data_IF_499546577058
#
_entry.id   IF_499546577058
#
_cell.length_a   1.000
_cell.length_b   1.000
_cell.length_c   1.000
_cell.angle_alpha   90.00
_cell.angle_beta   90.00
_cell.angle_gamma   90.00
#
_symmetry.space_group_name_H-M   'P 1'
#
loop_
_entity.id
_entity.type
_entity.pdbx_description
1 polymer ?
#
# COMPACT_ATOMS: atom_id res chain seq x y z
N UNK A 1 1.36 19.16 4.14
CA UNK A 1 -0.21 19.62 3.64
C UNK A 1 0.34 21.09 4.63
N UNK A 2 0.93 21.52 5.53
CA UNK A 2 1.06 22.95 5.92
C UNK A 2 1.64 24.38 4.95
N UNK A 3 1.27 23.98 3.74
CA UNK A 3 1.32 25.20 3.37
C UNK A 3 0.63 25.34 1.91
N UNK A 4 -0.59 24.39 1.88
CA UNK A 4 -1.88 24.47 1.36
C UNK A 4 -2.96 25.20 2.29
N UNK A 5 -3.90 25.56 1.79
CA UNK A 5 -5.68 25.86 2.09
C UNK A 5 -6.32 24.48 2.39
N UNK A 6 -5.75 23.09 2.90
CA UNK A 6 -7.08 22.34 2.87
C UNK A 6 -7.67 22.15 3.79
N UNK A 7 -8.86 22.22 4.54
CA UNK A 7 -9.49 21.68 5.85
C UNK A 7 -9.03 20.61 6.45
N UNK A 8 -9.09 21.01 7.92
CA UNK A 8 -7.90 19.81 8.83
C UNK A 8 -9.04 18.78 8.39
N UNK A 9 -10.81 18.57 8.44
CA UNK A 9 -11.44 18.14 8.18
C UNK A 9 -11.77 16.81 7.08
N UNK A 10 -10.39 17.08 6.31
CA UNK A 10 -10.77 16.46 4.95
C UNK A 10 -9.18 16.12 4.50
N UNK A 11 -8.59 15.66 6.05
CA UNK A 11 -7.32 15.32 5.87
C UNK A 11 -7.30 14.03 7.21
N UNK A 12 -7.50 12.94 6.77
CA UNK A 12 -8.04 11.80 8.12
C UNK A 12 -6.25 10.95 8.03
N UNK A 13 -5.50 11.14 9.30
CA UNK A 13 -4.45 10.37 9.27
C UNK A 13 -4.62 9.35 9.78
N UNK A 14 -3.82 7.93 9.92
CA UNK A 14 -3.73 7.15 11.02
C UNK A 14 -3.67 7.18 12.09
N UNK A 15 -3.69 6.34 13.02
CA UNK A 15 -3.76 7.43 14.55
C UNK A 15 -2.32 6.97 15.03
N UNK A 16 -1.56 7.79 15.65
CA UNK A 16 -0.17 7.54 16.27
C UNK A 16 -0.23 6.62 17.52
N UNK A 17 1.04 6.09 17.83
CA UNK A 17 0.85 4.97 19.16
C UNK A 17 0.85 5.76 20.37
N UNK A 18 1.05 7.41 20.26
CA UNK A 18 0.89 8.38 21.51
C UNK A 18 -0.21 9.07 21.61
N UNK A 19 -1.27 8.55 20.60
CA UNK A 19 -2.63 8.63 20.39
C UNK A 19 -3.89 8.52 21.21
N UNK A 20 -5.13 8.45 20.62
CA UNK A 20 -6.20 8.39 21.40
C UNK A 20 -5.93 6.95 21.84
N UNK A 21 -5.65 5.86 21.10
CA UNK A 21 -5.60 4.30 20.99
C UNK A 21 -4.65 3.80 22.03
N UNK A 22 -3.81 4.42 22.37
CA UNK A 22 -2.33 4.14 23.27
C UNK A 22 -2.27 3.10 22.15
N UNK A 23 -1.87 1.73 23.19
CA UNK A 23 -1.02 1.00 22.88
C UNK A 23 -1.82 -0.25 22.11
N UNK A 24 -3.33 -0.06 21.75
CA UNK A 24 -4.08 -0.69 20.90
C UNK A 24 -4.27 -0.50 19.54
N UNK A 25 -2.93 -1.30 18.42
CA UNK A 25 -3.10 -1.03 17.30
C UNK A 25 -3.78 -1.36 16.69
N UNK A 26 -4.64 -2.68 17.09
CA UNK A 26 -6.00 -3.32 16.58
C UNK A 26 -7.24 -2.44 16.62
N UNK A 27 -7.73 -1.57 17.64
CA UNK A 27 -8.74 -0.52 17.63
C UNK A 27 -8.40 0.32 16.44
N UNK A 28 -7.28 1.05 16.65
CA UNK A 28 -6.69 1.92 15.89
C UNK A 28 -6.85 1.70 14.34
N UNK A 29 -6.58 0.70 14.16
CA UNK A 29 -7.15 -0.26 12.42
C UNK A 29 -8.62 -0.04 12.17
N UNK A 30 -9.13 -0.63 12.89
CA UNK A 30 -10.93 -0.53 13.28
C UNK A 30 -11.65 0.53 13.04
N UNK A 31 -10.92 1.76 14.38
CA UNK A 31 -11.49 3.19 13.60
C UNK A 31 -10.99 4.09 12.32
N UNK A 32 -9.66 3.25 12.01
CA UNK A 32 -9.32 4.58 10.42
C UNK A 32 -10.65 3.59 9.52
N UNK A 33 -10.72 1.89 9.67
CA UNK A 33 -11.65 1.40 8.65
C UNK A 33 -12.45 1.85 8.56
N UNK A 34 -13.35 2.54 9.89
CA UNK A 34 -14.77 3.11 9.74
C UNK A 34 -14.52 4.57 9.31
N UNK A 35 -13.70 5.43 9.00
CA UNK A 35 -13.17 6.56 8.44
C UNK A 35 -12.90 6.56 6.99
N UNK A 36 -13.04 5.08 6.51
CA UNK A 36 -12.79 5.18 4.70
C UNK A 36 -14.21 5.39 3.78
N UNK A 37 -13.65 6.13 2.77
CA UNK A 37 -14.84 6.25 1.71
C UNK A 37 -14.80 4.85 0.89
N UNK A 38 -16.21 5.17 0.54
CA UNK A 38 -16.53 3.76 -0.49
C UNK A 38 -15.74 3.72 -1.71
N UNK A 39 -14.95 4.86 -1.97
CA UNK A 39 -13.88 5.13 -3.20
C UNK A 39 -13.08 5.88 -3.34
N UNK A 40 -11.86 5.63 -3.81
CA UNK A 40 -10.71 6.23 -3.59
C UNK A 40 -10.66 7.21 -5.24
N UNK A 41 -9.93 8.23 -5.44
CA UNK A 41 -9.68 8.45 -7.45
C UNK A 41 -8.52 7.83 -7.18
N UNK A 42 -7.67 8.25 -6.61
CA UNK A 42 -5.86 8.02 -6.61
C UNK A 42 -5.41 7.31 -5.37
N UNK A 43 -4.67 6.00 -5.47
CA UNK A 43 -3.45 5.38 -4.46
C UNK A 43 -2.40 5.56 -4.84
N UNK A 44 -2.13 6.50 -4.05
CA UNK A 44 -0.46 6.50 -4.08
C UNK A 44 -0.02 5.27 -3.59
N UNK A 45 1.33 4.94 -4.33
CA UNK A 45 1.83 3.79 -3.63
C UNK A 45 3.64 3.75 -4.21
N UNK A 46 4.08 3.57 -3.01
CA UNK A 46 5.82 3.30 -3.27
C UNK A 46 5.78 1.32 -3.67
N UNK A 47 7.29 1.20 -4.01
CA UNK A 47 7.14 -0.42 -3.43
C UNK A 47 8.46 -1.10 -3.21
N UNK A 48 8.76 -2.09 -2.37
CA UNK A 48 9.74 -2.66 -1.94
C UNK A 48 10.80 -3.17 -2.57
N UNK A 49 11.67 -3.82 -2.33
CA UNK A 49 12.77 -4.51 -3.47
C UNK A 49 12.11 -5.83 -3.42
N UNK A 50 11.33 -6.45 -3.12
CA UNK A 50 10.40 -7.66 -1.99
C UNK A 50 9.07 -7.55 -2.67
N UNK A 51 8.39 -6.58 -3.25
CA UNK A 51 7.19 -6.19 -3.98
C UNK A 51 6.27 -5.68 -2.74
N UNK A 52 6.68 -5.40 -1.47
CA UNK A 52 5.57 -4.84 -0.83
C UNK A 52 5.21 -3.77 -0.93
N UNK A 53 3.89 -2.94 -0.80
CA UNK A 53 3.60 -1.95 -0.47
C UNK A 53 2.45 -1.47 0.28
N UNK A 54 2.25 -0.43 0.54
CA UNK A 54 2.17 0.06 2.21
C UNK A 54 2.41 -0.93 3.12
N UNK A 55 1.66 -1.54 4.10
CA UNK A 55 2.39 -2.47 5.06
C UNK A 55 2.30 -3.61 4.89
N UNK A 56 2.14 -4.19 3.55
CA UNK A 56 1.65 -5.30 3.08
C UNK A 56 2.80 -6.12 2.65
N UNK A 57 3.29 -7.27 3.03
CA UNK A 57 4.70 -7.84 2.68
C UNK A 57 4.41 -8.68 2.27
N UNK A 58 5.35 -9.68 1.80
CA UNK A 58 5.07 -10.93 0.81
C UNK A 58 4.71 -11.74 2.21
N UNK A 59 3.75 -13.33 2.01
CA UNK A 59 3.46 -14.41 2.54
C UNK A 59 2.85 -13.99 3.51
N UNK A 60 2.44 -12.90 4.36
CA UNK A 60 2.05 -12.45 5.51
C UNK A 60 0.18 -12.30 5.69
N UNK A 61 -0.24 -12.41 6.73
CA UNK A 61 -1.56 -12.45 7.00
C UNK A 61 -2.24 -11.37 6.11
N UNK A 62 -1.67 -10.45 6.67
CA UNK A 62 -1.83 -8.90 6.01
C UNK A 62 -2.29 -8.69 4.85
N UNK A 63 -1.43 -9.28 3.52
CA UNK A 63 -1.61 -9.54 2.16
C UNK A 63 -2.50 -10.69 2.14
N UNK A 64 -2.53 -11.04 2.62
CA UNK A 64 -3.97 -12.66 2.63
C UNK A 64 -5.22 -12.09 2.73
N UNK A 65 -5.57 -10.74 3.60
CA UNK A 65 -6.56 -10.49 3.88
C UNK A 65 -7.52 -10.24 2.67
N UNK A 66 -9.14 -10.56 2.73
CA UNK A 66 -10.10 -10.73 1.65
C UNK A 66 -11.30 -9.53 2.27
N UNK A 67 -11.57 -9.72 3.70
CA UNK A 67 -12.43 -9.05 3.97
C UNK A 67 -12.43 -7.81 4.59
N UNK A 68 -11.52 -7.81 5.82
CA UNK A 68 -11.17 -6.21 6.08
C UNK A 68 -10.53 -5.39 5.51
N UNK A 69 -10.71 -3.86 5.72
CA UNK A 69 -10.19 -3.10 4.78
C UNK A 69 -9.24 -2.46 5.58
N UNK A 70 -9.05 -2.54 6.20
CA UNK A 70 -7.54 -1.93 7.57
C UNK A 70 -7.10 -3.22 8.24
N UNK A 71 -5.75 -3.21 8.36
CA UNK A 71 -5.58 -3.84 9.37
C UNK A 71 -3.69 -3.54 10.27
N UNK A 72 -4.05 -4.03 11.62
CA UNK A 72 -2.58 -3.52 12.21
C UNK A 72 -1.11 -5.16 12.16
N UNK A 73 -0.32 -4.41 11.81
CA UNK A 73 0.90 -5.09 11.38
C UNK A 73 1.56 -4.92 12.41
N UNK A 74 2.15 -6.33 13.46
CA UNK A 74 2.76 -5.85 14.83
C UNK A 74 4.62 -6.50 14.40
N UNK A 75 4.87 -7.33 13.58
CA UNK A 75 5.76 -7.81 12.94
C UNK A 75 6.34 -7.85 11.48
N UNK A 76 6.96 -6.60 11.28
CA UNK A 76 6.91 -5.70 10.32
C UNK A 76 8.59 -6.59 9.73
N UNK A 77 8.63 -6.72 8.82
CA UNK A 77 10.11 -7.33 8.82
C UNK A 77 11.39 -6.43 8.77
N UNK A 78 10.71 -5.09 8.37
CA UNK A 78 11.52 -3.54 8.38
C UNK A 78 10.77 -2.52 9.24
N UNK A 79 11.63 -1.72 10.15
CA UNK A 79 11.33 -1.13 11.34
C UNK A 79 10.87 0.03 10.81
N UNK A 80 9.51 0.72 11.31
CA UNK A 80 9.24 0.09 12.67
C UNK A 80 8.32 -1.31 12.49
N UNK A 81 8.64 -2.03 13.05
CA UNK A 81 7.61 -3.50 13.53
C UNK A 81 5.98 -2.78 13.36
N UNK A 82 5.78 -1.70 13.89
CA UNK A 82 4.19 -1.75 14.42
C UNK A 82 3.70 -0.53 12.92
N UNK A 83 2.54 -1.10 12.51
CA UNK A 83 2.32 -0.31 11.12
C UNK A 83 0.67 -0.38 11.21
N UNK A 84 -0.35 -0.05 10.78
CA UNK A 84 -1.55 0.72 10.20
C UNK A 84 -1.35 0.71 8.98
N UNK A 85 -2.53 -0.66 8.25
CA UNK A 85 -2.22 -0.75 6.76
C UNK A 85 -3.42 -1.08 5.83
N UNK A 86 -3.60 -0.11 4.85
CA UNK A 86 -4.41 -0.53 4.24
C UNK A 86 -4.40 -1.69 3.45
N UNK A 87 -5.43 -2.69 3.40
CA UNK A 87 -5.55 -4.34 2.63
C UNK A 87 -5.53 -4.09 1.05
N UNK A 88 -5.03 -4.98 0.53
CA UNK A 88 -5.33 -5.25 -1.38
C UNK A 88 -7.06 -4.96 -1.70
N UNK A 89 -8.08 -5.64 -0.81
CA UNK A 89 -9.60 -4.89 -0.83
C UNK A 89 -9.78 -3.77 -1.08
N UNK A 90 -9.18 -2.92 -0.07
CA UNK A 90 -9.03 -1.80 0.01
C UNK A 90 -8.50 -0.67 -0.91
N UNK A 91 -7.49 -0.95 -1.23
CA UNK A 91 -6.44 -0.28 -2.71
C UNK A 91 -7.27 -0.91 -3.64
N UNK A 92 -7.70 -1.81 -3.74
CA UNK A 92 -8.79 -1.87 -5.42
C UNK A 92 -9.96 -1.49 -4.78
N UNK A 93 -10.33 -0.54 -4.04
CA UNK A 93 -11.22 0.54 -4.26
C UNK A 93 -10.94 1.57 -5.35
N UNK A 94 -9.81 2.08 -5.19
CA UNK A 94 -9.53 3.26 -6.11
C UNK A 94 -9.29 3.22 -7.31
N UNK A 95 -9.69 4.20 -8.13
CA UNK A 95 -10.13 4.20 -9.59
C UNK A 95 -9.06 3.68 -10.13
N UNK A 96 -7.66 4.59 -9.88
CA UNK A 96 -6.80 4.70 -10.20
C UNK A 96 -5.92 4.10 -8.50
N UNK A 97 -4.79 2.94 -9.51
CA UNK A 97 -3.48 2.98 -8.46
C UNK A 97 -2.78 3.17 -8.93
N UNK A 98 -1.49 3.97 -8.91
CA UNK A 98 -0.20 4.66 -9.17
C UNK A 98 0.97 3.94 -8.29
N UNK A 99 1.88 3.40 -8.65
CA UNK A 99 2.82 2.94 -8.35
C UNK A 99 3.81 3.72 -8.71
N UNK A 100 4.78 4.55 -7.77
CA UNK A 100 5.94 5.36 -7.93
C UNK A 100 7.01 4.92 -7.68
N UNK A 101 7.84 4.21 -8.58
CA UNK A 101 9.28 3.34 -8.54
C UNK A 101 10.51 3.68 -8.87
N UNK A 102 11.49 3.69 -8.10
CA UNK A 102 12.86 4.30 -8.71
C UNK A 102 13.66 3.50 -7.82
N UNK A 103 15.03 2.76 -8.99
CA UNK A 103 15.99 2.35 -8.65
C UNK A 103 15.78 0.98 -9.00
N UNK A 104 17.03 0.50 -8.98
CA UNK A 104 17.94 -1.16 -9.44
C UNK A 104 17.14 -2.36 -8.97
N UNK A 105 17.34 -1.72 -7.44
CA UNK A 105 16.90 -2.98 -6.52
C UNK A 105 15.19 -3.37 -6.57
N UNK A 106 14.96 -2.28 -7.21
CA UNK A 106 13.38 -2.55 -7.73
C UNK A 106 12.65 -3.70 -8.75
N UNK A 107 13.65 -3.74 -9.46
CA UNK A 107 13.70 -4.32 -10.79
C UNK A 107 13.07 -5.45 -11.14
N UNK A 108 13.48 -6.21 -10.31
CA UNK A 108 12.94 -7.90 -10.10
C UNK A 108 11.43 -7.90 -9.99
N UNK A 109 11.06 -7.04 -9.02
CA UNK A 109 9.71 -6.94 -8.42
C UNK A 109 8.97 -6.48 -8.89
N UNK A 110 9.03 -5.39 -9.93
CA UNK A 110 8.45 -4.49 -10.91
C UNK A 110 8.16 -5.61 -11.93
N UNK A 111 9.16 -6.05 -12.05
CA UNK A 111 9.00 -7.03 -13.30
C UNK A 111 8.10 -8.52 -13.05
N UNK A 112 8.12 -9.01 -11.76
CA UNK A 112 6.92 -10.01 -11.38
C UNK A 112 5.81 -9.30 -11.82
N UNK A 113 5.42 -8.22 -10.50
CA UNK A 113 4.64 -7.80 -10.19
C UNK A 113 3.40 -7.10 -12.07
N UNK A 114 4.27 -6.72 -12.57
CA UNK A 114 3.69 -6.39 -14.14
C UNK A 114 3.76 -7.90 -14.91
N UNK A 115 4.40 -8.45 -14.80
CA UNK A 115 4.20 -10.09 -14.91
C UNK A 115 3.53 -10.86 -15.15
N UNK A 116 2.48 -10.86 -13.60
CA UNK A 116 1.36 -11.18 -12.96
C UNK A 116 1.39 -11.68 -12.05
N UNK A 117 2.10 -11.65 -11.27
CA UNK A 117 3.12 -12.96 -9.81
C UNK A 117 1.61 -13.08 -9.17
N UNK A 118 1.78 -13.88 -7.93
CA UNK A 118 0.75 -14.01 -7.15
C UNK A 118 0.89 -12.55 -5.59
N UNK A 119 -0.61 -11.87 -5.57
CA UNK A 119 0.10 -11.18 -4.76
C UNK A 119 0.27 -11.45 -3.37
N UNK A 120 0.48 -12.71 -3.01
CA UNK A 120 0.55 -13.31 -1.47
C UNK A 120 2.34 -13.16 -1.86
N UNK A 121 3.21 -13.53 -3.11
CA UNK A 121 4.45 -13.59 -3.42
C UNK A 121 5.14 -12.28 -3.35
N UNK A 122 4.49 -11.41 -4.31
CA UNK A 122 4.50 -9.77 -4.72
C UNK A 122 3.14 -9.10 -4.19
N UNK A 123 3.29 -8.09 -3.39
CA UNK A 123 1.85 -7.72 -3.18
C UNK A 123 1.90 -6.47 -4.24
N UNK A 124 2.75 -5.76 -4.93
CA UNK A 124 2.47 -4.75 -5.59
C UNK A 124 1.93 -5.08 -6.93
N UNK A 125 1.92 -6.80 -7.37
CA UNK A 125 1.10 -7.41 -8.13
C UNK A 125 -0.99 -7.44 -7.73
N UNK A 126 -1.11 -7.88 -6.49
CA UNK A 126 -2.48 -7.32 -6.61
C UNK A 126 -2.83 -5.50 -6.19
N UNK A 127 -2.31 -5.03 -6.26
CA UNK A 127 -2.16 -3.14 -6.24
C UNK A 127 -2.72 -2.46 -7.47
N UNK A 128 -4.41 -3.08 -7.76
CA UNK A 128 -4.67 -2.87 -9.30
C UNK A 128 -6.12 -2.03 -8.85
N UNK A 129 -5.95 -0.87 -9.61
CA UNK A 129 -7.23 -0.10 -9.70
C UNK A 129 -8.10 -0.48 -10.42
N UNK A 130 -9.33 0.08 -10.45
CA UNK A 130 -10.85 -0.38 -11.17
C UNK A 130 -10.99 0.13 -12.24
N UNK A 131 -10.02 1.04 -12.70
CA UNK A 131 -9.99 1.79 -14.07
C UNK A 131 -8.61 1.94 -14.87
N UNK A 132 -7.80 1.94 -14.16
CA UNK A 132 -6.25 1.86 -14.51
C UNK A 132 -5.34 1.51 -13.30
N UNK A 133 -4.29 0.89 -14.03
CA UNK A 133 -2.96 0.76 -12.57
C UNK A 133 -1.86 1.35 -13.73
N UNK A 134 -1.19 2.38 -13.10
CA UNK A 134 0.09 3.36 -13.78
C UNK A 134 1.36 2.70 -12.55
N UNK A 135 1.83 2.79 -13.71
CA UNK A 135 3.66 2.33 -13.21
C UNK A 135 4.31 3.42 -13.65
N UNK A 136 4.68 4.31 -12.79
CA UNK A 136 5.59 5.67 -12.89
C UNK A 136 7.03 5.19 -12.44
N UNK A 137 7.61 4.61 -14.03
CA UNK A 137 8.83 4.02 -13.15
C UNK A 137 10.24 4.94 -13.91
N UNK A 138 11.58 4.43 -13.02
CA UNK A 138 13.17 5.09 -13.98
C UNK A 138 13.35 4.12 -14.70
N UNK A 139 14.28 4.28 -15.30
CA UNK A 139 14.73 3.70 -16.09
C UNK A 139 15.93 2.50 -15.36
N UNK A 140 15.80 2.36 -14.23
CA UNK A 140 16.76 1.57 -13.91
C UNK A 140 15.76 0.35 -12.95
N UNK A 141 14.38 1.00 -12.38
CA UNK A 141 13.36 0.13 -11.91
C UNK A 141 12.64 -0.58 -13.35
N UNK A 142 12.89 -0.34 -14.17
CA UNK A 142 12.16 -0.43 -15.75
C UNK A 142 13.17 -1.77 -16.11
N UNK A 143 14.43 -2.03 -15.46
CA UNK A 143 15.72 -2.39 -16.66
C UNK A 143 15.03 -4.13 -16.57
N UNK A 144 14.50 -4.75 -16.06
CA UNK A 144 13.74 -6.15 -16.26
C UNK A 144 12.64 -6.68 -16.76
N UNK A 145 11.90 -5.56 -17.21
CA UNK A 145 11.08 -5.55 -18.45
C UNK A 145 11.11 -6.27 -19.34
N UNK A 146 10.63 -6.98 -20.40
CA UNK A 146 10.70 -7.49 -21.64
C UNK A 146 10.71 -5.93 -22.58
N UNK A 147 11.56 -6.11 -23.44
CA UNK A 147 12.07 -5.10 -24.23
C UNK A 147 10.67 -5.06 -25.26
N UNK A 148 10.05 -3.75 -25.51
CA UNK A 148 9.20 -4.07 -26.50
C UNK A 148 9.77 -4.28 -27.91
#
# INVERSE_FOLDING_TARGET
LETIAIPPANVHPMAASDGDFGDSIDEAAAAYEALLPDEFDVHLLGMGGEGHVNSLFPDTDAVRESERLVVAVTDSPKPPPRRITLTLPAVRRAREVWLVVAGAEKADAVAAAIGGADPVDIPAAGAVGREATVWLLDQAAASKLPGR
#
